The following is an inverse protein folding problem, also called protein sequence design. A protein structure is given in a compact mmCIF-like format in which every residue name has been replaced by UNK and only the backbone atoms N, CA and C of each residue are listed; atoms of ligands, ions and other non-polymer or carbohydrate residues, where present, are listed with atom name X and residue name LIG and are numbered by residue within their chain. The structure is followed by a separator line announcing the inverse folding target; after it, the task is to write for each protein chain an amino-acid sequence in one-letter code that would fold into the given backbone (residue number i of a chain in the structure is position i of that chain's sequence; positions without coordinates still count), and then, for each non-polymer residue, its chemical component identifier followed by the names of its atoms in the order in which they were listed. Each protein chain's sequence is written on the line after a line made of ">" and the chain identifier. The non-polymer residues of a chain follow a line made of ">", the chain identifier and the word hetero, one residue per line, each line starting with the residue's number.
data_IF_461773184231
#
_entry.id   IF_461773184231
#
_cell.length_a   1.000
_cell.length_b   1.000
_cell.length_c   1.000
_cell.angle_alpha   90.00
_cell.angle_beta   90.00
_cell.angle_gamma   90.00
#
_symmetry.space_group_name_H-M   'P 1'
#
loop_
_entity.id
_entity.type
_entity.pdbx_description
1 polymer ?
#
# COMPACT_ATOMS: atom_id res chain seq x y z
N UNK A 1 -8.59 0.07 27.29
CA UNK A 1 -7.08 0.11 26.68
C UNK A 1 -7.40 -0.18 25.23
N UNK A 2 -7.16 1.30 24.63
CA UNK A 2 -6.66 1.81 23.43
C UNK A 2 -6.23 0.63 22.59
N UNK A 3 -7.14 -0.21 21.73
CA UNK A 3 -6.84 -0.81 20.24
C UNK A 3 -6.10 0.29 19.54
N UNK A 4 -4.83 1.07 19.43
CA UNK A 4 -4.75 2.04 18.31
C UNK A 4 -4.53 0.85 16.92
N UNK A 5 -5.73 0.21 16.53
CA UNK A 5 -5.72 -0.06 15.14
C UNK A 5 -5.80 0.68 14.70
N UNK A 6 -4.70 1.24 14.11
CA UNK A 6 -4.67 1.98 12.82
C UNK A 6 -4.96 1.44 11.59
N UNK A 7 -6.00 1.71 11.04
CA UNK A 7 -5.91 0.85 9.46
C UNK A 7 -5.31 1.80 8.84
N UNK A 8 -3.84 0.73 8.33
CA UNK A 8 -3.25 1.22 7.36
C UNK A 8 -3.78 1.46 5.78
N UNK A 9 -4.41 0.88 5.33
CA UNK A 9 -5.66 1.72 4.57
C UNK A 9 -5.85 3.39 4.94
N UNK A 10 -6.71 3.50 6.06
CA UNK A 10 -6.82 4.82 6.21
C UNK A 10 -6.17 6.24 6.60
N UNK A 11 -4.82 5.66 6.78
CA UNK A 11 -3.54 5.87 6.91
C UNK A 11 -3.38 6.28 5.28
N UNK A 12 -2.99 5.35 4.64
CA UNK A 12 -2.60 5.10 3.38
C UNK A 12 -3.85 6.67 2.61
N UNK A 13 -5.35 6.28 2.50
CA UNK A 13 -5.83 7.53 1.81
C UNK A 13 -5.96 8.53 2.13
N UNK A 14 -5.47 9.07 3.87
CA UNK A 14 -5.26 10.23 4.16
C UNK A 14 -3.95 10.68 4.00
N UNK A 15 -2.90 10.43 4.04
CA UNK A 15 -1.59 10.76 3.08
C UNK A 15 -2.12 10.82 2.12
N UNK A 16 -2.45 9.82 0.86
CA UNK A 16 -2.88 10.47 -0.31
C UNK A 16 -3.66 12.07 -0.74
N UNK A 17 -4.43 12.34 0.14
CA UNK A 17 -5.77 13.22 -0.04
C UNK A 17 -4.46 14.76 0.81
N UNK A 18 -3.74 14.67 1.54
CA UNK A 18 -2.65 15.63 1.76
C UNK A 18 -1.66 15.93 0.93
N UNK A 19 -0.83 14.77 0.35
CA UNK A 19 -0.21 15.12 -0.74
C UNK A 19 -0.85 15.66 -2.51
N UNK A 20 -2.33 14.97 -2.38
CA UNK A 20 -3.02 16.10 -3.38
C UNK A 20 -3.12 17.66 -2.72
N UNK A 21 -3.49 17.89 -1.81
CA UNK A 21 -3.20 18.96 -1.50
C UNK A 21 -1.61 20.00 -1.65
N UNK A 22 -0.82 19.53 -1.03
CA UNK A 22 0.61 20.20 -1.60
C UNK A 22 0.91 19.94 -2.80
N UNK A 23 0.67 19.01 -4.23
CA UNK A 23 0.95 19.19 -5.76
C UNK A 23 0.20 18.08 -6.40
N UNK A 24 -0.81 18.74 -7.03
CA UNK A 24 -1.90 18.02 -7.99
C UNK A 24 -0.98 17.34 -9.05
N UNK A 25 0.20 18.47 -9.73
CA UNK A 25 0.92 17.78 -10.60
C UNK A 25 2.10 16.64 -10.39
N UNK A 26 2.30 16.58 -9.28
CA UNK A 26 3.09 14.99 -8.80
C UNK A 26 1.75 14.09 -8.46
N UNK A 27 0.77 14.75 -7.95
CA UNK A 27 -0.22 13.16 -8.03
C UNK A 27 -0.85 12.57 -9.30
N UNK A 28 -0.86 13.89 -10.71
CA UNK A 28 -1.01 13.36 -11.99
C UNK A 28 -0.30 12.71 -12.52
N UNK A 29 1.31 12.24 -12.04
CA UNK A 29 2.00 11.83 -12.73
C UNK A 29 2.39 9.98 -12.25
N UNK A 30 2.19 9.62 -13.24
CA UNK A 30 1.87 7.38 -12.93
C UNK A 30 2.82 7.31 -12.31
N UNK A 31 2.10 6.73 -10.89
CA UNK A 31 2.68 6.14 -9.53
C UNK A 31 3.00 4.88 -9.50
N UNK A 32 3.82 4.25 -8.59
CA UNK A 32 3.34 2.74 -8.86
C UNK A 32 3.03 2.22 -7.22
N UNK A 33 2.57 0.90 -7.04
CA UNK A 33 2.27 1.03 -5.94
C UNK A 33 3.23 -0.38 -5.14
N UNK A 34 4.08 -0.21 -3.88
CA UNK A 34 4.83 -0.89 -4.10
C UNK A 34 4.32 -1.29 -2.40
N UNK A 35 3.85 -3.12 -2.41
CA UNK A 35 3.82 -3.08 -0.96
C UNK A 35 4.98 -3.70 -0.24
N UNK A 36 5.46 -2.72 0.28
CA UNK A 36 6.80 -3.33 1.71
C UNK A 36 6.30 -3.68 2.86
N UNK A 37 7.63 -5.12 3.22
CA UNK A 37 7.17 -6.01 4.00
C UNK A 37 6.34 -7.29 4.49
N UNK A 38 6.17 -7.11 3.49
CA UNK A 38 5.07 -8.43 3.15
C UNK A 38 5.31 -10.36 4.19
N UNK A 39 6.92 -9.94 4.43
CA UNK A 39 7.14 -10.52 5.74
C UNK A 39 7.33 -10.83 7.11
N UNK A 40 6.36 -9.91 7.42
CA UNK A 40 5.30 -9.51 8.67
C UNK A 40 4.25 -10.50 8.56
N UNK A 41 3.68 -10.22 7.50
CA UNK A 41 2.17 -11.55 7.62
C UNK A 41 2.83 -13.07 6.69
N UNK A 42 1.90 -13.98 7.92
CA UNK A 42 1.88 -15.03 7.66
C UNK A 42 1.61 -15.50 6.08
N UNK A 43 1.93 -16.79 5.31
CA UNK A 43 1.91 -16.65 4.11
C UNK A 43 0.53 -17.20 4.03
N UNK A 44 -0.01 -17.61 4.51
CA UNK A 44 -1.45 -18.18 4.13
C UNK A 44 -2.18 -16.81 4.14
N UNK A 45 -1.94 -15.98 4.66
CA UNK A 45 -2.84 -14.42 5.05
C UNK A 45 -2.25 -13.57 3.62
N UNK A 46 -0.64 -13.75 3.18
CA UNK A 46 -0.15 -12.86 2.28
C UNK A 46 -1.55 -13.02 0.96
N UNK A 47 -1.61 -13.94 0.21
CA UNK A 47 -2.91 -14.03 -0.61
C UNK A 47 -4.02 -12.94 -0.74
N UNK A 48 -4.48 -13.11 0.26
CA UNK A 48 -6.06 -12.23 0.94
C UNK A 48 -5.54 -10.93 0.82
N UNK A 49 -4.56 -10.51 1.66
CA UNK A 49 -3.84 -9.58 2.17
C UNK A 49 -3.55 -8.59 0.58
N UNK A 50 -2.50 -9.03 -0.33
CA UNK A 50 -2.50 -8.71 -1.34
C UNK A 50 -3.33 -8.20 -1.89
N UNK A 51 -4.70 -9.35 -2.81
CA UNK A 51 -5.31 -8.91 -3.58
C UNK A 51 -6.49 -7.77 -2.69
N UNK A 52 -6.73 -7.34 -1.34
CA UNK A 52 -7.00 -6.57 -0.51
C UNK A 52 -6.44 -4.92 -1.19
N UNK A 53 -5.25 -5.32 -0.75
CA UNK A 53 -4.33 -3.97 -1.42
C UNK A 53 -4.83 -3.60 -2.60
N UNK A 54 -4.16 -4.85 -3.66
CA UNK A 54 -4.53 -4.58 -5.43
C UNK A 54 -5.81 -3.95 -5.48
N UNK A 55 -7.14 -4.35 -5.01
CA UNK A 55 -8.08 -3.92 -5.20
C UNK A 55 -8.36 -2.58 -4.42
N UNK A 56 -8.00 -2.06 -3.15
CA UNK A 56 -7.83 -0.52 -2.53
C UNK A 56 -7.12 0.35 -3.33
N UNK A 57 -5.78 -0.11 -3.88
CA UNK A 57 -4.51 0.94 -4.09
C UNK A 57 -4.20 1.10 -5.47
N UNK A 58 -4.69 0.08 -6.38
CA UNK A 58 -4.42 -0.08 -7.78
C UNK A 58 -5.51 -0.54 -8.57
N UNK A 59 -7.14 -0.13 -8.21
CA UNK A 59 -8.31 -1.00 -9.51
C UNK A 59 -8.34 -0.55 -10.87
N UNK A 60 -7.24 0.73 -10.38
CA UNK A 60 -7.68 1.61 -11.93
C UNK A 60 -6.33 1.25 -12.92
N UNK A 61 -5.47 -0.31 -12.66
CA UNK A 61 -4.55 -0.49 -13.75
C UNK A 61 -3.26 -0.20 -13.07
N UNK A 62 -3.00 0.43 -11.98
CA UNK A 62 -2.13 0.82 -11.79
C UNK A 62 -0.71 -0.43 -11.65
N UNK A 63 0.75 0.08 -11.77
CA UNK A 63 1.55 -1.16 -11.25
C UNK A 63 1.65 -1.46 -10.09
N UNK A 64 1.08 -2.42 -9.74
CA UNK A 64 1.21 -2.98 -8.14
C UNK A 64 2.45 -3.68 -7.93
N UNK A 65 3.21 -4.04 -6.92
CA UNK A 65 4.83 -4.38 -6.74
C UNK A 65 4.84 -4.87 -5.19
N UNK A 66 5.14 -6.24 -4.50
CA UNK A 66 5.17 -6.42 -3.59
C UNK A 66 6.38 -6.90 -3.07
N UNK A 67 6.98 -6.64 -2.60
CA UNK A 67 8.47 -7.00 -1.64
C UNK A 67 8.52 -7.29 -0.25
N UNK A 68 9.65 -7.85 -0.27
CA UNK A 68 10.05 -8.26 1.40
C UNK A 68 11.16 -7.93 1.51
N UNK A 69 11.45 -6.75 1.87
CA UNK A 69 12.91 -5.57 2.60
C UNK A 69 13.71 -7.13 3.28
N UNK A 70 13.36 -7.73 4.27
CA UNK A 70 13.85 -8.50 5.19
C UNK A 70 14.60 -10.09 3.92
N UNK A 71 14.07 -10.12 2.84
CA UNK A 71 14.83 -11.11 2.13
C UNK A 71 15.10 -10.76 0.77
N UNK A 72 16.60 -11.08 0.38
CA UNK A 72 17.34 -9.92 -0.79
C UNK A 72 16.93 -10.80 -1.85
N UNK A 73 15.30 -10.93 -2.03
CA UNK A 73 14.94 -11.65 -2.94
C UNK A 73 14.08 -10.75 -4.21
N UNK A 74 14.69 -10.01 -4.90
CA UNK A 74 14.14 -9.23 -5.81
C UNK A 74 13.52 -9.54 -7.21
#
# INVERSE_FOLDING_TARGET
>A
MDTEGTDPVAEAHALTQELAKYDEALAAKPRWIVLNKIDLVPEDERPALIEKYRKALADDGRPFFVMSAATREG
#
